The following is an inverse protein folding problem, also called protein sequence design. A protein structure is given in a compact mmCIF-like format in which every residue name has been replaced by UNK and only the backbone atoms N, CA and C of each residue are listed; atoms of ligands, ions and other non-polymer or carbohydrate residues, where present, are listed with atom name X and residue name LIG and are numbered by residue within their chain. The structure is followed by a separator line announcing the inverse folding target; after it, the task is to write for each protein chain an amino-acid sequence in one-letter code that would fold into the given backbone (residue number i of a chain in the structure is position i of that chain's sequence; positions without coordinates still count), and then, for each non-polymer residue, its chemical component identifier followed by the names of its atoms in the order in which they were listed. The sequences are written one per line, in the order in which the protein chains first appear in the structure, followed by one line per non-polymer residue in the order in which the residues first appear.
data_IF_296779344107
#
_entry.id   IF_296779344107
#
_cell.length_a   1.000
_cell.length_b   1.000
_cell.length_c   1.000
_cell.angle_alpha   90.00
_cell.angle_beta   90.00
_cell.angle_gamma   90.00
#
_symmetry.space_group_name_H-M   'P 1'
#
loop_
_entity.id
_entity.type
_entity.pdbx_description
1 polymer ?
2 non-polymer ?
3 non-polymer ?
4 water ?
#
# COMPACT_ATOMS: atom_id res chain seq x y z
N UNK A 3 -26.08 -5.48 -25.58
CA UNK A 3 -24.63 -5.26 -25.57
C UNK A 3 -24.23 -3.94 -24.87
N UNK A 4 -24.74 -3.69 -23.66
CA UNK A 4 -24.39 -2.46 -22.92
C UNK A 4 -22.91 -2.36 -22.57
N UNK A 5 -22.34 -1.15 -22.54
CA UNK A 5 -20.94 -0.96 -22.17
C UNK A 5 -20.70 -1.10 -20.67
N UNK A 6 -19.57 -1.71 -20.27
CA UNK A 6 -19.24 -1.79 -18.84
C UNK A 6 -19.03 -0.41 -18.23
N UNK A 7 -19.21 -0.33 -16.91
CA UNK A 7 -19.01 0.89 -16.15
C UNK A 7 -17.90 0.62 -15.14
N UNK A 8 -16.91 1.51 -15.09
CA UNK A 8 -15.80 1.35 -14.14
C UNK A 8 -15.68 2.52 -13.19
N UNK A 9 -15.46 2.22 -11.91
CA UNK A 9 -15.36 3.23 -10.87
C UNK A 9 -14.01 3.03 -10.17
N UNK A 10 -13.10 4.00 -10.30
CA UNK A 10 -11.80 3.84 -9.64
C UNK A 10 -11.96 3.83 -8.14
N UNK A 11 -11.32 2.88 -7.47
CA UNK A 11 -11.31 2.85 -6.02
C UNK A 11 -9.89 2.70 -5.46
N UNK A 12 -9.75 3.02 -4.17
CA UNK A 12 -8.47 3.06 -3.48
C UNK A 12 -8.43 2.03 -2.35
N UNK A 13 -7.78 0.89 -2.59
CA UNK A 13 -7.71 -0.17 -1.58
C UNK A 13 -6.60 0.02 -0.56
N UNK A 14 -5.81 1.10 -0.68
CA UNK A 14 -4.70 1.32 0.27
C UNK A 14 -5.17 2.05 1.53
N UNK A 15 -6.39 2.61 1.51
CA UNK A 15 -6.91 3.37 2.66
C UNK A 15 -8.19 2.77 3.25
N UNK A 16 -8.19 2.48 4.55
CA UNK A 16 -9.40 2.01 5.26
C UNK A 16 -10.48 3.06 5.17
N UNK A 17 -11.73 2.64 4.94
CA UNK A 17 -12.85 3.58 4.91
C UNK A 17 -12.95 4.47 3.68
N UNK A 18 -12.15 4.17 2.66
CA UNK A 18 -12.25 4.93 1.41
C UNK A 18 -13.60 4.64 0.76
N UNK A 19 -14.33 5.70 0.44
CA UNK A 19 -15.67 5.59 -0.16
C UNK A 19 -15.72 6.29 -1.51
N UNK A 20 -16.38 5.65 -2.50
CA UNK A 20 -16.70 6.28 -3.76
C UNK A 20 -18.19 6.07 -4.08
N UNK A 21 -18.84 7.10 -4.59
CA UNK A 21 -20.26 7.04 -4.88
C UNK A 21 -20.51 7.50 -6.32
N UNK A 22 -21.15 6.68 -7.14
CA UNK A 22 -21.51 7.13 -8.48
C UNK A 22 -22.91 6.72 -8.92
N UNK A 23 -23.54 7.56 -9.73
CA UNK A 23 -24.81 7.22 -10.33
C UNK A 23 -24.54 6.27 -11.50
N UNK A 24 -25.40 5.29 -11.63
CA UNK A 24 -25.20 4.23 -12.55
C UNK A 24 -26.51 3.99 -13.28
N UNK A 25 -26.44 3.97 -14.60
CA UNK A 25 -27.61 3.74 -15.42
C UNK A 25 -27.60 2.34 -16.00
N UNK A 26 -28.62 1.55 -15.65
CA UNK A 26 -28.82 0.23 -16.23
C UNK A 26 -29.79 0.33 -17.42
N UNK A 27 -29.31 -0.03 -18.62
CA UNK A 27 -30.07 0.08 -19.86
C UNK A 27 -30.93 -1.14 -20.13
N UNK A 28 -30.55 -2.29 -19.58
CA UNK A 28 -31.24 -3.53 -19.87
C UNK A 28 -31.51 -4.25 -18.57
N UNK A 29 -32.75 -4.70 -18.39
CA UNK A 29 -33.06 -5.55 -17.25
C UNK A 29 -32.37 -6.89 -17.46
N UNK A 30 -31.32 -7.15 -16.69
CA UNK A 30 -30.59 -8.41 -16.81
C UNK A 30 -29.75 -8.64 -15.55
N UNK A 31 -28.86 -9.63 -15.57
CA UNK A 31 -27.96 -9.81 -14.45
C UNK A 31 -26.62 -9.21 -14.82
N UNK A 32 -25.91 -8.73 -13.80
CA UNK A 32 -24.66 -8.00 -13.97
C UNK A 32 -23.62 -8.47 -13.01
N UNK A 33 -22.41 -8.66 -13.52
CA UNK A 33 -21.28 -8.98 -12.67
C UNK A 33 -20.72 -7.70 -12.06
N UNK A 34 -20.36 -7.80 -10.77
CA UNK A 34 -19.64 -6.75 -10.07
C UNK A 34 -18.26 -7.32 -9.75
N UNK A 35 -17.20 -6.63 -10.16
CA UNK A 35 -15.85 -7.18 -10.01
C UNK A 35 -14.86 -6.10 -9.69
N UNK A 36 -13.67 -6.50 -9.25
CA UNK A 36 -12.58 -5.56 -9.14
C UNK A 36 -11.55 -5.92 -10.18
N UNK A 37 -11.04 -4.91 -10.88
CA UNK A 37 -9.98 -5.10 -11.87
C UNK A 37 -8.72 -4.37 -11.44
N UNK A 38 -7.62 -5.11 -11.37
CA UNK A 38 -6.32 -4.60 -10.92
C UNK A 38 -5.40 -4.29 -12.10
N UNK A 39 -4.86 -3.08 -12.13
CA UNK A 39 -3.80 -2.75 -13.10
C UNK A 39 -2.48 -3.42 -12.75
N UNK A 40 -1.71 -3.75 -13.78
CA UNK A 40 -0.47 -4.49 -13.62
C UNK A 40 0.54 -3.94 -14.62
N UNK A 41 1.83 -3.91 -14.26
CA UNK A 41 2.85 -3.47 -15.20
C UNK A 41 2.98 -4.45 -16.37
N UNK A 42 3.14 -3.95 -17.58
CA UNK A 42 3.25 -4.89 -18.70
C UNK A 42 4.42 -5.85 -18.48
N UNK A 43 4.21 -7.12 -18.84
CA UNK A 43 5.20 -8.16 -18.65
C UNK A 43 6.51 -7.77 -19.32
N UNK A 44 6.41 -7.12 -20.47
CA UNK A 44 7.58 -6.65 -21.19
C UNK A 44 8.46 -5.71 -20.35
N UNK A 45 7.83 -4.81 -19.61
CA UNK A 45 8.56 -3.85 -18.76
C UNK A 45 9.41 -4.51 -17.68
N UNK A 46 8.77 -5.19 -16.73
CA UNK A 46 9.50 -5.90 -15.68
C UNK A 46 9.63 -7.40 -15.97
N UNK A 47 10.13 -8.15 -15.00
CA UNK A 47 10.35 -9.57 -15.22
C UNK A 47 9.06 -10.37 -15.31
N UNK A 48 7.92 -9.67 -15.26
CA UNK A 48 6.64 -10.30 -15.05
C UNK A 48 6.37 -10.29 -13.57
N UNK A 49 7.25 -9.62 -12.85
CA UNK A 49 7.21 -9.62 -11.40
C UNK A 49 5.94 -8.98 -10.84
N UNK A 50 5.51 -7.87 -11.43
CA UNK A 50 4.36 -7.16 -10.91
C UNK A 50 3.12 -8.04 -11.03
N UNK A 51 3.01 -8.74 -12.16
CA UNK A 51 1.94 -9.69 -12.40
C UNK A 51 1.90 -10.78 -11.34
N UNK A 52 3.06 -11.31 -10.98
CA UNK A 52 3.12 -12.33 -9.93
C UNK A 52 2.72 -11.80 -8.56
N UNK A 53 3.07 -10.55 -8.24
CA UNK A 53 2.67 -10.03 -6.94
C UNK A 53 1.17 -9.86 -6.89
N UNK A 54 0.58 -9.44 -8.01
CA UNK A 54 -0.85 -9.26 -8.04
C UNK A 54 -1.57 -10.59 -8.00
N UNK A 55 -1.07 -11.57 -8.74
CA UNK A 55 -1.55 -12.93 -8.63
C UNK A 55 -1.51 -13.41 -7.16
N UNK A 56 -0.39 -13.19 -6.51
CA UNK A 56 -0.24 -13.62 -5.12
C UNK A 56 -1.36 -13.03 -4.24
N UNK A 57 -1.59 -11.72 -4.39
CA UNK A 57 -2.64 -11.00 -3.65
C UNK A 57 -4.05 -11.57 -3.94
N UNK A 58 -4.36 -11.76 -5.23
CA UNK A 58 -5.68 -12.30 -5.63
C UNK A 58 -5.95 -13.73 -5.15
N UNK A 59 -4.93 -14.58 -5.17
CA UNK A 59 -5.11 -16.00 -4.89
C UNK A 59 -5.25 -16.83 -6.16
N UNK A 60 -5.43 -18.13 -6.00
CA UNK A 60 -5.54 -19.08 -7.11
C UNK A 60 -6.89 -19.79 -7.22
N UNK A 61 -7.59 -19.93 -6.10
CA UNK A 61 -8.92 -20.53 -6.08
C UNK A 61 -9.94 -19.64 -6.78
N UNK A 62 -10.97 -20.25 -7.36
CA UNK A 62 -11.97 -19.51 -8.11
C UNK A 62 -13.38 -19.87 -7.66
N UNK A 63 -14.24 -18.86 -7.59
CA UNK A 63 -15.63 -19.01 -7.13
C UNK A 63 -16.58 -18.35 -8.13
N UNK A 64 -17.68 -19.03 -8.45
CA UNK A 64 -18.68 -18.48 -9.36
C UNK A 64 -19.43 -17.32 -8.68
N UNK A 65 -19.37 -16.11 -9.27
CA UNK A 65 -20.02 -14.97 -8.60
C UNK A 65 -21.55 -15.12 -8.53
N UNK A 66 -22.12 -15.98 -9.38
CA UNK A 66 -23.58 -16.15 -9.41
C UNK A 66 -24.11 -16.81 -8.13
N UNK A 67 -23.39 -17.79 -7.59
CA UNK A 67 -23.88 -18.52 -6.43
C UNK A 67 -22.84 -18.83 -5.40
N UNK A 68 -21.60 -18.40 -5.65
CA UNK A 68 -20.53 -18.59 -4.69
C UNK A 68 -19.90 -19.98 -4.76
N UNK A 69 -20.36 -20.83 -5.68
CA UNK A 69 -19.79 -22.18 -5.74
C UNK A 69 -18.30 -22.14 -6.13
N UNK A 70 -17.49 -22.97 -5.48
CA UNK A 70 -16.10 -23.09 -5.86
C UNK A 70 -15.95 -23.79 -7.20
N UNK A 71 -15.33 -23.12 -8.18
CA UNK A 71 -15.15 -23.73 -9.50
C UNK A 71 -13.68 -23.91 -9.82
N UNK A 72 -12.83 -23.40 -8.94
CA UNK A 72 -11.38 -23.57 -9.12
C UNK A 72 -10.68 -23.86 -7.78
N UNK A 73 -10.00 -24.98 -7.74
CA UNK A 73 -9.19 -25.34 -6.58
C UNK A 73 -7.72 -25.52 -6.94
N UNK A 74 -6.83 -24.93 -6.14
CA UNK A 74 -5.41 -25.01 -6.42
C UNK A 74 -4.67 -25.23 -5.12
N UNK A 75 -3.81 -26.24 -5.10
CA UNK A 75 -3.00 -26.56 -3.92
C UNK A 75 -1.77 -25.66 -3.81
N UNK A 76 -1.25 -25.55 -2.60
CA UNK A 76 0.00 -24.83 -2.34
C UNK A 76 1.12 -25.21 -3.30
N UNK A 77 1.31 -26.51 -3.57
CA UNK A 77 2.41 -26.91 -4.47
C UNK A 77 2.40 -26.15 -5.82
N UNK A 78 1.22 -25.97 -6.39
CA UNK A 78 1.12 -25.30 -7.70
C UNK A 78 1.36 -23.80 -7.56
N UNK A 79 0.75 -23.19 -6.54
CA UNK A 79 1.02 -21.80 -6.24
C UNK A 79 2.52 -21.59 -6.03
N UNK A 80 3.18 -22.55 -5.38
CA UNK A 80 4.62 -22.42 -5.12
C UNK A 80 5.41 -22.52 -6.44
N UNK A 81 4.96 -23.40 -7.34
CA UNK A 81 5.57 -23.51 -8.65
C UNK A 81 5.42 -22.20 -9.44
N UNK A 82 4.24 -21.59 -9.36
CA UNK A 82 4.01 -20.32 -10.06
C UNK A 82 4.80 -19.16 -9.43
N UNK A 83 4.79 -19.05 -8.11
CA UNK A 83 5.27 -17.85 -7.42
C UNK A 83 6.65 -17.92 -6.76
N UNK A 84 7.13 -19.13 -6.51
CA UNK A 84 8.45 -19.30 -5.86
C UNK A 84 8.65 -18.63 -4.50
N UNK A 85 9.73 -17.86 -4.39
CA UNK A 85 10.11 -17.20 -3.15
C UNK A 85 9.14 -16.10 -2.72
N UNK A 86 8.11 -15.83 -3.51
CA UNK A 86 7.17 -14.81 -3.13
C UNK A 86 6.25 -15.28 -2.01
N UNK A 87 6.15 -16.59 -1.85
CA UNK A 87 5.26 -17.15 -0.84
C UNK A 87 6.01 -18.17 0.02
N UNK A 88 5.41 -18.54 1.15
CA UNK A 88 5.92 -19.60 2.00
C UNK A 88 4.77 -20.54 2.29
N UNK A 89 5.02 -21.53 3.13
CA UNK A 89 4.06 -22.61 3.22
C UNK A 89 2.81 -22.23 3.96
N UNK A 90 2.75 -21.01 4.48
CA UNK A 90 1.52 -20.55 5.12
C UNK A 90 0.54 -19.93 4.11
N UNK A 91 0.92 -19.88 2.83
CA UNK A 91 0.14 -19.18 1.81
C UNK A 91 -1.23 -19.85 1.66
N UNK A 92 -2.26 -19.01 1.62
CA UNK A 92 -3.66 -19.43 1.42
C UNK A 92 -4.09 -19.14 -0.02
N UNK A 93 -4.40 -20.18 -0.79
CA UNK A 93 -4.83 -20.02 -2.19
C UNK A 93 -6.13 -19.24 -2.43
N UNK A 94 -6.86 -18.96 -1.36
CA UNK A 94 -7.97 -18.02 -1.47
C UNK A 94 -7.49 -16.57 -1.70
N UNK A 95 -6.20 -16.29 -1.51
CA UNK A 95 -5.69 -14.95 -1.64
C UNK A 95 -5.98 -14.06 -0.43
N UNK A 96 -5.69 -12.77 -0.57
CA UNK A 96 -5.94 -11.82 0.50
C UNK A 96 -7.41 -11.43 0.50
N UNK A 97 -8.06 -11.62 1.64
CA UNK A 97 -9.49 -11.32 1.70
C UNK A 97 -9.62 -9.82 1.73
N UNK A 98 -10.46 -9.26 0.86
CA UNK A 98 -10.69 -7.82 0.82
C UNK A 98 -12.17 -7.48 1.07
N UNK A 99 -12.48 -6.96 2.27
CA UNK A 99 -13.86 -6.61 2.63
C UNK A 99 -14.26 -5.37 1.89
N UNK A 100 -15.37 -5.45 1.16
CA UNK A 100 -15.90 -4.37 0.36
C UNK A 100 -17.37 -4.23 0.74
N UNK A 101 -17.79 -3.03 1.07
CA UNK A 101 -19.19 -2.81 1.35
C UNK A 101 -19.84 -2.10 0.17
N UNK A 102 -20.86 -2.74 -0.38
CA UNK A 102 -21.61 -2.15 -1.47
C UNK A 102 -23.02 -1.79 -1.05
N UNK A 103 -23.36 -0.51 -1.23
CA UNK A 103 -24.70 0.00 -0.96
C UNK A 103 -25.33 0.49 -2.26
N UNK A 104 -26.55 0.05 -2.55
CA UNK A 104 -27.23 0.46 -3.76
C UNK A 104 -28.61 1.08 -3.48
N UNK A 105 -28.80 2.32 -3.96
CA UNK A 105 -30.11 2.96 -3.99
C UNK A 105 -30.67 3.05 -5.41
N UNK A 106 -31.96 2.78 -5.55
CA UNK A 106 -32.60 3.04 -6.84
C UNK A 106 -33.15 4.44 -6.80
N UNK A 107 -33.00 5.18 -7.88
CA UNK A 107 -33.61 6.51 -7.99
C UNK A 107 -35.05 6.35 -8.51
N UNK A 108 -36.03 6.78 -7.73
CA UNK A 108 -37.44 6.61 -8.12
C UNK A 108 -37.88 7.68 -9.12
N UNK A 109 -39.06 7.44 -9.69
CA UNK A 109 -39.64 8.37 -10.64
C UNK A 109 -39.69 9.79 -10.06
N UNK A 110 -40.10 9.92 -8.81
CA UNK A 110 -40.18 11.25 -8.20
C UNK A 110 -38.84 11.68 -7.62
N UNK A 111 -37.79 10.96 -8.00
CA UNK A 111 -36.44 11.31 -7.58
C UNK A 111 -36.11 11.06 -6.10
N UNK A 112 -37.05 10.50 -5.32
CA UNK A 112 -36.67 9.90 -4.04
C UNK A 112 -35.73 8.71 -4.27
N UNK A 113 -35.02 8.31 -3.24
CA UNK A 113 -34.10 7.18 -3.35
C UNK A 113 -34.58 6.04 -2.47
N UNK A 114 -34.55 4.83 -3.02
CA UNK A 114 -34.96 3.64 -2.28
C UNK A 114 -33.72 2.77 -2.07
N UNK A 115 -33.41 2.45 -0.83
CA UNK A 115 -32.28 1.54 -0.53
C UNK A 115 -32.69 0.14 -0.97
N UNK A 116 -31.98 -0.46 -1.91
CA UNK A 116 -32.35 -1.83 -2.23
C UNK A 116 -31.31 -2.90 -1.85
N UNK A 117 -30.07 -2.49 -1.57
CA UNK A 117 -29.07 -3.44 -1.08
C UNK A 117 -28.02 -2.74 -0.24
N UNK A 118 -27.58 -3.39 0.84
CA UNK A 118 -26.45 -2.90 1.64
C UNK A 118 -25.71 -4.14 2.13
N UNK A 119 -24.61 -4.47 1.46
CA UNK A 119 -23.95 -5.76 1.67
C UNK A 119 -22.44 -5.63 1.89
N UNK A 120 -21.93 -6.37 2.87
CA UNK A 120 -20.49 -6.45 3.09
C UNK A 120 -20.03 -7.77 2.47
N UNK A 121 -19.15 -7.68 1.46
CA UNK A 121 -18.58 -8.88 0.83
C UNK A 121 -17.17 -9.10 1.32
N UNK A 122 -16.92 -10.28 1.86
CA UNK A 122 -15.57 -10.72 2.17
C UNK A 122 -14.95 -11.33 0.90
N UNK A 123 -14.56 -10.46 -0.02
CA UNK A 123 -14.14 -10.94 -1.35
C UNK A 123 -12.85 -11.77 -1.25
N UNK A 124 -12.72 -12.73 -2.17
CA UNK A 124 -11.56 -13.59 -2.17
C UNK A 124 -11.41 -14.19 -3.55
N UNK A 125 -10.25 -14.76 -3.83
CA UNK A 125 -10.12 -15.57 -5.01
C UNK A 125 -9.82 -14.79 -6.28
N UNK A 126 -9.73 -15.56 -7.33
CA UNK A 126 -9.20 -15.13 -8.60
C UNK A 126 -10.38 -15.14 -9.59
N UNK A 127 -10.78 -13.97 -10.06
CA UNK A 127 -11.91 -13.85 -11.00
C UNK A 127 -11.67 -14.33 -12.42
N UNK A 128 -12.74 -14.31 -13.23
CA UNK A 128 -12.68 -14.88 -14.57
C UNK A 128 -11.71 -14.16 -15.51
N UNK A 129 -11.77 -12.84 -15.57
CA UNK A 129 -10.92 -12.09 -16.48
C UNK A 129 -9.45 -11.97 -16.06
N UNK A 130 -8.71 -11.07 -16.71
CA UNK A 130 -7.32 -10.83 -16.37
C UNK A 130 -7.18 -10.00 -15.11
N UNK A 131 -6.44 -10.53 -14.14
CA UNK A 131 -6.18 -9.81 -12.90
C UNK A 131 -7.45 -9.22 -12.30
N UNK A 132 -8.44 -10.07 -12.12
CA UNK A 132 -9.72 -9.63 -11.57
C UNK A 132 -10.07 -10.40 -10.31
N UNK A 133 -10.90 -9.79 -9.49
CA UNK A 133 -11.54 -10.54 -8.43
C UNK A 133 -13.05 -10.35 -8.57
N UNK A 134 -13.77 -11.47 -8.65
CA UNK A 134 -15.22 -11.48 -8.83
C UNK A 134 -15.87 -11.27 -7.45
N UNK A 135 -16.75 -10.28 -7.33
CA UNK A 135 -17.44 -10.01 -6.06
C UNK A 135 -18.79 -10.70 -6.01
N UNK A 136 -19.67 -10.32 -6.93
CA UNK A 136 -21.01 -10.91 -6.96
C UNK A 136 -21.67 -10.68 -8.34
N UNK A 137 -22.80 -11.35 -8.55
CA UNK A 137 -23.64 -11.13 -9.72
C UNK A 137 -25.02 -10.74 -9.21
N UNK A 138 -25.60 -9.67 -9.77
CA UNK A 138 -26.86 -9.15 -9.27
C UNK A 138 -27.83 -8.84 -10.44
N UNK A 139 -29.10 -9.19 -10.25
CA UNK A 139 -30.12 -8.87 -11.25
C UNK A 139 -30.61 -7.45 -11.03
N UNK A 140 -30.39 -6.57 -12.01
CA UNK A 140 -30.85 -5.17 -11.94
C UNK A 140 -31.84 -4.89 -13.07
N UNK A 141 -32.95 -4.22 -12.75
CA UNK A 141 -33.88 -3.77 -13.75
C UNK A 141 -33.36 -2.48 -14.37
N UNK A 142 -33.78 -2.25 -15.61
CA UNK A 142 -33.54 -1.01 -16.32
C UNK A 142 -33.91 0.16 -15.41
N UNK A 143 -33.02 1.13 -15.28
CA UNK A 143 -33.27 2.26 -14.42
C UNK A 143 -32.00 2.95 -13.99
N UNK A 144 -32.13 3.81 -12.99
CA UNK A 144 -31.03 4.60 -12.47
C UNK A 144 -30.77 4.22 -11.02
N UNK A 145 -29.49 4.14 -10.65
CA UNK A 145 -29.08 3.70 -9.32
C UNK A 145 -27.92 4.55 -8.78
N UNK A 146 -27.82 4.63 -7.46
CA UNK A 146 -26.61 5.14 -6.82
C UNK A 146 -25.85 3.97 -6.21
N UNK A 147 -24.62 3.76 -6.68
CA UNK A 147 -23.74 2.77 -6.09
C UNK A 147 -22.76 3.46 -5.16
N UNK A 148 -22.68 2.98 -3.93
CA UNK A 148 -21.67 3.46 -3.02
C UNK A 148 -20.76 2.28 -2.70
N UNK A 149 -19.46 2.47 -2.87
CA UNK A 149 -18.50 1.39 -2.67
C UNK A 149 -17.46 1.85 -1.65
N UNK A 150 -17.35 1.09 -0.56
CA UNK A 150 -16.46 1.42 0.52
C UNK A 150 -15.45 0.29 0.71
N UNK A 151 -14.17 0.65 0.69
CA UNK A 151 -13.10 -0.27 1.03
C UNK A 151 -12.90 -0.25 2.55
N UNK A 152 -13.13 -1.39 3.19
CA UNK A 152 -13.09 -1.45 4.66
C UNK A 152 -11.67 -1.43 5.25
N UNK A 153 -10.77 -2.27 4.72
CA UNK A 153 -9.42 -2.37 5.27
C UNK A 153 -8.34 -1.76 4.38
N UNK A 154 -7.25 -1.34 5.02
CA UNK A 154 -6.08 -0.79 4.31
C UNK A 154 -5.17 -1.92 3.84
N UNK A 155 -4.79 -1.90 2.55
CA UNK A 155 -3.81 -2.86 2.01
C UNK A 155 -2.59 -2.13 1.46
N UNK A 156 -1.48 -2.22 2.17
CA UNK A 156 -0.29 -1.48 1.81
C UNK A 156 0.27 -1.93 0.48
N UNK A 157 0.02 -3.19 0.10
CA UNK A 157 0.37 -3.68 -1.25
C UNK A 157 -0.30 -2.87 -2.37
N UNK A 158 -1.41 -2.22 -2.07
CA UNK A 158 -2.18 -1.53 -3.10
C UNK A 158 -1.85 -0.06 -3.15
N UNK A 159 -0.86 0.37 -2.38
CA UNK A 159 -0.50 1.78 -2.42
C UNK A 159 -0.02 2.15 -3.84
N UNK A 160 -0.57 3.22 -4.41
CA UNK A 160 -0.19 3.66 -5.75
C UNK A 160 -0.73 2.79 -6.88
N UNK A 161 -1.52 1.76 -6.57
CA UNK A 161 -1.97 0.87 -7.62
C UNK A 161 -3.39 1.21 -8.00
N UNK A 162 -3.65 1.28 -9.31
CA UNK A 162 -5.01 1.50 -9.78
C UNK A 162 -5.84 0.22 -9.72
N UNK A 163 -7.04 0.36 -9.16
CA UNK A 163 -8.04 -0.70 -9.09
C UNK A 163 -9.40 -0.09 -9.50
N UNK A 164 -10.14 -0.79 -10.36
CA UNK A 164 -11.48 -0.37 -10.77
C UNK A 164 -12.53 -1.29 -10.18
N UNK A 165 -13.56 -0.72 -9.58
CA UNK A 165 -14.81 -1.43 -9.39
C UNK A 165 -15.57 -1.38 -10.71
N UNK A 166 -15.95 -2.55 -11.23
CA UNK A 166 -16.56 -2.62 -12.56
C UNK A 166 -17.89 -3.39 -12.60
N UNK A 167 -18.87 -2.82 -13.31
CA UNK A 167 -20.16 -3.49 -13.54
C UNK A 167 -20.26 -3.82 -15.01
N UNK A 168 -20.42 -5.09 -15.33
CA UNK A 168 -20.69 -5.43 -16.72
C UNK A 168 -21.76 -6.54 -16.85
N UNK A 169 -22.41 -6.57 -18.00
CA UNK A 169 -23.58 -7.43 -18.16
C UNK A 169 -23.13 -8.87 -18.19
N UNK A 170 -23.90 -9.76 -17.56
CA UNK A 170 -23.59 -11.19 -17.57
C UNK A 170 -24.16 -11.85 -18.85
N UNK A 171 -23.28 -12.21 -19.79
CA UNK A 171 -23.74 -12.78 -21.07
C UNK A 171 -24.03 -14.29 -21.06
N UNK A 172 -24.17 -14.91 -19.90
CA UNK A 172 -24.61 -16.30 -19.87
C UNK A 172 -25.24 -16.70 -18.55
N UNK B 3 23.22 -10.99 0.56
CA UNK B 3 22.40 -10.81 1.76
C UNK B 3 20.92 -10.71 1.41
N UNK B 4 20.04 -10.70 2.42
CA UNK B 4 18.62 -10.49 2.11
C UNK B 4 18.37 -9.12 1.51
N UNK B 5 17.38 -9.02 0.61
CA UNK B 5 17.00 -7.73 0.03
C UNK B 5 16.28 -6.81 1.02
N UNK B 6 16.45 -5.50 0.82
CA UNK B 6 15.78 -4.49 1.65
C UNK B 6 14.27 -4.63 1.46
N UNK B 7 13.51 -4.24 2.46
CA UNK B 7 12.06 -4.20 2.35
C UNK B 7 11.58 -2.75 2.52
N UNK B 8 10.70 -2.29 1.62
CA UNK B 8 10.30 -0.89 1.58
C UNK B 8 8.80 -0.71 1.53
N UNK B 9 8.32 0.35 2.17
CA UNK B 9 6.92 0.68 2.08
C UNK B 9 6.78 2.18 1.97
N UNK B 10 5.93 2.65 1.05
CA UNK B 10 5.70 4.09 0.92
C UNK B 10 5.09 4.62 2.19
N UNK B 11 5.56 5.80 2.58
CA UNK B 11 4.98 6.48 3.72
C UNK B 11 4.56 7.90 3.29
N UNK B 12 3.43 8.38 3.82
CA UNK B 12 2.94 9.73 3.51
C UNK B 12 3.20 10.70 4.67
N UNK B 13 4.25 11.51 4.53
CA UNK B 13 4.62 12.45 5.59
C UNK B 13 3.79 13.72 5.53
N UNK B 14 2.98 13.87 4.48
CA UNK B 14 2.15 15.06 4.34
C UNK B 14 0.86 15.05 5.16
N UNK B 15 0.54 13.90 5.77
CA UNK B 15 -0.74 13.74 6.48
C UNK B 15 -0.55 13.34 7.93
N UNK B 16 -1.08 14.15 8.84
CA UNK B 16 -1.00 13.82 10.28
C UNK B 16 -1.74 12.52 10.59
N UNK B 17 -1.06 11.58 11.24
CA UNK B 17 -1.66 10.34 11.68
C UNK B 17 -1.80 9.31 10.57
N UNK B 18 -1.09 9.53 9.47
CA UNK B 18 -1.06 8.55 8.41
C UNK B 18 -0.45 7.25 8.97
N UNK B 19 -1.05 6.12 8.63
CA UNK B 19 -0.58 4.86 9.15
C UNK B 19 -0.37 3.93 7.99
N UNK B 20 0.72 3.18 8.02
CA UNK B 20 0.94 2.09 7.05
C UNK B 20 1.39 0.83 7.78
N UNK B 21 0.97 -0.32 7.28
CA UNK B 21 1.23 -1.56 7.97
C UNK B 21 1.73 -2.59 6.96
N UNK B 22 2.75 -3.35 7.34
CA UNK B 22 3.38 -4.24 6.40
C UNK B 22 3.93 -5.48 7.10
N UNK B 23 3.63 -6.64 6.55
CA UNK B 23 4.22 -7.88 7.05
C UNK B 23 5.66 -8.00 6.58
N UNK B 24 6.54 -8.25 7.54
CA UNK B 24 7.97 -8.28 7.28
C UNK B 24 8.58 -9.62 7.66
N UNK B 25 9.15 -10.29 6.66
CA UNK B 25 9.78 -11.58 6.87
C UNK B 25 11.30 -11.42 7.04
N UNK B 26 11.80 -11.75 8.22
CA UNK B 26 13.23 -11.68 8.54
C UNK B 26 13.85 -13.06 8.27
N UNK B 27 14.77 -13.13 7.32
CA UNK B 27 15.33 -14.43 6.91
C UNK B 27 16.54 -14.82 7.76
N UNK B 28 17.17 -13.82 8.36
CA UNK B 28 18.40 -14.07 9.08
C UNK B 28 18.35 -13.32 10.39
N UNK B 29 18.52 -14.03 11.50
CA UNK B 29 18.66 -13.39 12.80
C UNK B 29 19.85 -12.46 12.82
N UNK B 30 19.60 -11.15 12.88
CA UNK B 30 20.69 -10.19 12.82
C UNK B 30 20.15 -8.82 13.23
N UNK B 31 20.97 -7.78 13.11
CA UNK B 31 20.44 -6.42 13.33
C UNK B 31 20.12 -5.73 12.00
N UNK B 32 19.11 -4.87 12.03
CA UNK B 32 18.60 -4.26 10.81
C UNK B 32 18.43 -2.76 11.00
N UNK B 33 18.81 -1.97 10.00
CA UNK B 33 18.55 -0.53 10.04
C UNK B 33 17.11 -0.21 9.61
N UNK B 34 16.48 0.71 10.32
CA UNK B 34 15.20 1.22 9.87
C UNK B 34 15.45 2.68 9.43
N UNK B 35 15.02 3.03 8.22
CA UNK B 35 15.34 4.36 7.68
C UNK B 35 14.15 4.90 6.88
N UNK B 36 14.11 6.21 6.66
CA UNK B 36 13.29 6.79 5.60
C UNK B 36 14.21 7.19 4.44
N UNK B 37 13.77 6.89 3.21
CA UNK B 37 14.49 7.30 2.02
C UNK B 37 13.62 8.26 1.21
N UNK B 38 14.20 9.39 0.81
CA UNK B 38 13.48 10.42 0.06
C UNK B 38 13.86 10.41 -1.42
N UNK B 39 12.87 10.34 -2.29
CA UNK B 39 13.13 10.47 -3.71
C UNK B 39 13.42 11.93 -4.04
N UNK B 40 14.31 12.16 -4.99
CA UNK B 40 14.68 13.50 -5.36
C UNK B 40 14.66 13.60 -6.89
N UNK B 41 14.24 14.75 -7.41
CA UNK B 41 14.32 15.00 -8.86
C UNK B 41 15.76 14.92 -9.35
N UNK B 42 15.90 14.40 -10.56
CA UNK B 42 17.21 14.27 -11.18
C UNK B 42 17.89 15.64 -11.23
N UNK B 43 19.11 15.68 -10.73
CA UNK B 43 19.97 16.86 -10.77
C UNK B 43 19.98 17.54 -12.15
N UNK B 44 19.98 16.72 -13.21
CA UNK B 44 19.96 17.21 -14.59
C UNK B 44 18.73 18.07 -14.93
N UNK B 45 17.61 17.81 -14.26
CA UNK B 45 16.38 18.55 -14.55
C UNK B 45 16.32 19.99 -14.00
N UNK B 46 16.78 20.19 -12.77
CA UNK B 46 16.60 21.48 -12.11
C UNK B 46 17.87 22.11 -11.54
N UNK B 47 19.03 21.64 -12.00
CA UNK B 47 20.29 22.17 -11.50
C UNK B 47 20.53 21.83 -10.04
N UNK B 48 19.81 20.84 -9.54
CA UNK B 48 20.03 20.32 -8.19
C UNK B 48 19.15 20.99 -7.17
N UNK B 49 18.20 21.80 -7.63
CA UNK B 49 17.32 22.52 -6.73
C UNK B 49 16.55 21.60 -5.82
N UNK B 50 15.98 20.52 -6.36
CA UNK B 50 15.17 19.63 -5.55
C UNK B 50 16.00 18.92 -4.48
N UNK B 51 17.21 18.48 -4.85
CA UNK B 51 18.07 17.77 -3.91
C UNK B 51 18.43 18.66 -2.75
N UNK B 52 18.67 19.93 -3.04
CA UNK B 52 18.98 20.92 -2.03
C UNK B 52 17.81 21.17 -1.08
N UNK B 53 16.59 21.17 -1.63
CA UNK B 53 15.40 21.31 -0.80
C UNK B 53 15.26 20.12 0.15
N UNK B 54 15.46 18.90 -0.36
CA UNK B 54 15.40 17.72 0.48
C UNK B 54 16.50 17.73 1.54
N UNK B 55 17.73 18.05 1.13
CA UNK B 55 18.86 18.17 2.06
C UNK B 55 18.52 19.14 3.20
N UNK B 56 17.92 20.28 2.84
CA UNK B 56 17.56 21.27 3.83
C UNK B 56 16.65 20.67 4.90
N UNK B 57 15.66 19.93 4.45
CA UNK B 57 14.69 19.25 5.32
C UNK B 57 15.38 18.22 6.19
N UNK B 58 16.32 17.49 5.62
CA UNK B 58 16.93 16.39 6.37
C UNK B 58 17.89 16.88 7.45
N UNK B 59 18.61 17.96 7.15
CA UNK B 59 19.63 18.43 8.05
C UNK B 59 21.02 18.02 7.60
N UNK B 60 22.04 18.44 8.37
CA UNK B 60 23.43 18.23 8.03
C UNK B 60 24.16 17.36 9.08
N UNK B 61 23.69 17.37 10.34
CA UNK B 61 24.24 16.52 11.41
C UNK B 61 23.90 15.05 11.22
N UNK B 62 24.76 14.18 11.71
CA UNK B 62 24.58 12.73 11.49
C UNK B 62 24.66 12.00 12.80
N UNK B 63 23.85 10.96 12.94
CA UNK B 63 23.81 10.20 14.18
C UNK B 63 23.85 8.71 13.87
N UNK B 64 24.63 7.94 14.61
CA UNK B 64 24.69 6.50 14.40
C UNK B 64 23.39 5.86 14.88
N UNK B 65 22.67 5.13 13.99
CA UNK B 65 21.36 4.61 14.44
C UNK B 65 21.50 3.46 15.43
N UNK B 66 22.69 2.87 15.54
CA UNK B 66 22.90 1.78 16.49
C UNK B 66 22.82 2.25 17.93
N UNK B 67 23.28 3.47 18.21
CA UNK B 67 23.27 3.93 19.60
C UNK B 67 22.94 5.40 19.79
N UNK B 68 22.66 6.11 18.69
CA UNK B 68 22.35 7.52 18.75
C UNK B 68 23.55 8.44 18.86
N UNK B 69 24.76 7.89 18.84
CA UNK B 69 25.93 8.76 19.01
C UNK B 69 26.03 9.77 17.85
N UNK B 70 26.28 11.04 18.15
CA UNK B 70 26.49 11.99 17.06
C UNK B 70 27.81 11.70 16.32
N UNK B 71 27.74 11.37 15.04
CA UNK B 71 29.00 11.10 14.31
C UNK B 71 29.31 12.16 13.27
N UNK B 72 28.45 13.17 13.16
CA UNK B 72 28.62 14.16 12.13
C UNK B 72 28.11 15.48 12.68
N UNK B 73 28.97 16.48 12.66
CA UNK B 73 28.61 17.82 13.09
C UNK B 73 28.96 18.82 11.99
N UNK B 74 28.01 19.70 11.69
CA UNK B 74 28.19 20.72 10.66
C UNK B 74 27.65 22.08 11.16
N UNK B 75 28.42 23.13 10.94
CA UNK B 75 28.06 24.44 11.45
C UNK B 75 27.18 25.12 10.42
N UNK B 76 26.40 26.08 10.89
CA UNK B 76 25.56 26.88 10.01
C UNK B 76 26.37 27.37 8.82
N UNK B 77 27.60 27.86 9.06
CA UNK B 77 28.37 28.41 7.95
C UNK B 77 28.43 27.50 6.72
N UNK B 78 28.63 26.20 6.95
CA UNK B 78 28.69 25.25 5.84
C UNK B 78 27.33 24.93 5.25
N UNK B 79 26.32 24.81 6.10
CA UNK B 79 24.96 24.64 5.57
C UNK B 79 24.66 25.83 4.67
N UNK B 80 25.04 27.03 5.10
CA UNK B 80 24.77 28.23 4.29
C UNK B 80 25.52 28.23 2.93
N UNK B 81 26.78 27.78 2.94
CA UNK B 81 27.58 27.63 1.72
C UNK B 81 26.91 26.64 0.78
N UNK B 82 26.34 25.57 1.36
CA UNK B 82 25.69 24.55 0.56
C UNK B 82 24.35 25.04 -0.01
N UNK B 83 23.50 25.60 0.86
CA UNK B 83 22.11 25.90 0.54
C UNK B 83 21.80 27.37 0.18
N UNK B 84 22.67 28.30 0.55
CA UNK B 84 22.50 29.71 0.22
C UNK B 84 21.20 30.31 0.71
N UNK B 85 20.40 30.85 -0.20
CA UNK B 85 19.18 31.55 0.15
C UNK B 85 18.02 30.64 0.58
N UNK B 86 18.25 29.33 0.54
CA UNK B 86 17.21 28.40 0.96
C UNK B 86 17.08 28.41 2.47
N UNK B 87 18.06 28.97 3.16
CA UNK B 87 18.01 29.01 4.60
C UNK B 87 18.32 30.40 5.15
N UNK B 88 17.99 30.60 6.42
CA UNK B 88 18.33 31.83 7.14
C UNK B 88 19.03 31.49 8.45
N UNK B 89 19.37 32.52 9.21
CA UNK B 89 20.29 32.38 10.34
C UNK B 89 19.76 31.47 11.45
N UNK B 90 18.48 31.15 11.41
CA UNK B 90 17.87 30.34 12.44
C UNK B 90 17.88 28.84 12.06
N UNK B 91 18.58 28.51 10.99
CA UNK B 91 18.57 27.13 10.50
C UNK B 91 19.18 26.17 11.52
N UNK B 92 18.46 25.12 11.90
CA UNK B 92 19.00 24.04 12.74
C UNK B 92 19.58 22.90 11.91
N UNK B 93 20.89 22.67 11.99
CA UNK B 93 21.50 21.59 11.21
C UNK B 93 21.06 20.16 11.57
N UNK B 94 20.23 20.00 12.60
CA UNK B 94 19.62 18.70 12.86
C UNK B 94 18.48 18.46 11.89
N UNK B 95 18.13 19.51 11.14
CA UNK B 95 17.08 19.44 10.12
C UNK B 95 15.69 19.40 10.74
N UNK B 96 14.68 19.07 9.93
CA UNK B 96 13.30 18.99 10.44
C UNK B 96 13.07 17.71 11.23
N UNK B 97 12.67 17.87 12.50
CA UNK B 97 12.29 16.72 13.34
C UNK B 97 11.02 16.04 12.79
N UNK B 98 11.08 14.75 12.51
CA UNK B 98 9.89 14.07 12.01
C UNK B 98 9.49 12.96 13.00
N UNK B 99 8.44 13.21 13.81
CA UNK B 99 7.98 12.19 14.75
C UNK B 99 7.35 10.99 14.03
N UNK B 100 7.90 9.80 14.30
CA UNK B 100 7.48 8.55 13.65
C UNK B 100 7.25 7.53 14.75
N UNK B 101 6.09 6.87 14.71
CA UNK B 101 5.79 5.87 15.71
C UNK B 101 5.82 4.50 15.06
N UNK B 102 6.59 3.60 15.66
CA UNK B 102 6.74 2.27 15.09
C UNK B 102 6.30 1.21 16.09
N UNK B 103 5.33 0.40 15.66
CA UNK B 103 4.81 -0.68 16.46
C UNK B 103 5.16 -1.98 15.77
N UNK B 104 5.64 -2.98 16.50
CA UNK B 104 6.01 -4.22 15.85
C UNK B 104 5.43 -5.39 16.59
N UNK B 105 4.67 -6.22 15.85
CA UNK B 105 4.21 -7.49 16.39
C UNK B 105 4.95 -8.66 15.77
N UNK B 106 5.23 -9.67 16.58
CA UNK B 106 5.76 -10.90 16.02
C UNK B 106 4.60 -11.85 15.76
N UNK B 107 4.63 -12.51 14.61
CA UNK B 107 3.59 -13.48 14.31
C UNK B 107 4.04 -14.85 14.80
N UNK B 108 3.23 -15.46 15.66
CA UNK B 108 3.59 -16.75 16.22
C UNK B 108 3.16 -17.93 15.34
N UNK B 109 3.66 -19.12 15.69
CA UNK B 109 3.30 -20.34 14.98
C UNK B 109 1.79 -20.52 14.96
N UNK B 110 1.17 -20.43 16.13
CA UNK B 110 -0.28 -20.46 16.26
C UNK B 110 -0.93 -19.34 15.44
N UNK B 111 -0.09 -18.50 14.86
CA UNK B 111 -0.49 -17.34 14.07
C UNK B 111 -1.06 -16.21 14.91
N UNK B 112 -0.93 -16.35 16.23
CA UNK B 112 -1.27 -15.28 17.15
C UNK B 112 -0.25 -14.16 16.98
N UNK B 113 -0.60 -12.96 17.43
CA UNK B 113 0.30 -11.81 17.35
C UNK B 113 0.74 -11.32 18.73
N UNK B 114 2.05 -11.32 18.98
CA UNK B 114 2.61 -10.79 20.21
C UNK B 114 3.27 -9.43 19.99
N UNK B 115 2.85 -8.42 20.76
CA UNK B 115 3.43 -7.08 20.67
C UNK B 115 4.82 -7.08 21.27
N UNK B 116 5.83 -6.76 20.47
CA UNK B 116 7.18 -6.71 21.01
C UNK B 116 7.79 -5.32 21.10
N UNK B 117 7.25 -4.34 20.35
CA UNK B 117 7.78 -2.98 20.47
C UNK B 117 6.77 -1.93 20.03
N UNK B 118 6.79 -0.80 20.73
CA UNK B 118 5.93 0.34 20.38
C UNK B 118 6.71 1.58 20.81
N UNK B 119 7.29 2.27 19.84
CA UNK B 119 8.24 3.30 20.12
C UNK B 119 7.96 4.55 19.28
N UNK B 120 8.03 5.72 19.91
CA UNK B 120 7.94 7.02 19.24
C UNK B 120 9.35 7.53 19.05
N UNK B 121 9.76 7.77 17.79
CA UNK B 121 11.11 8.26 17.49
C UNK B 121 11.03 9.70 17.02
N UNK B 122 11.72 10.62 17.71
CA UNK B 122 11.77 12.01 17.26
C UNK B 122 12.90 12.10 16.21
N UNK B 123 12.64 11.63 14.99
CA UNK B 123 13.76 11.39 14.06
C UNK B 123 14.40 12.71 13.62
N UNK B 124 15.70 12.67 13.35
CA UNK B 124 16.43 13.88 13.01
C UNK B 124 17.68 13.56 12.24
N UNK B 125 18.17 14.55 11.49
CA UNK B 125 19.50 14.42 10.92
C UNK B 125 19.61 13.70 9.59
N UNK B 126 20.85 13.60 9.14
CA UNK B 126 21.19 13.17 7.81
C UNK B 126 21.76 11.75 7.93
N UNK B 127 21.06 10.77 7.37
CA UNK B 127 21.50 9.40 7.46
C UNK B 127 22.58 9.07 6.45
N UNK B 128 22.97 7.80 6.48
CA UNK B 128 24.12 7.26 5.76
C UNK B 128 24.02 7.35 4.24
N UNK B 129 23.03 6.69 3.63
CA UNK B 129 22.92 6.71 2.18
C UNK B 129 22.41 8.01 1.53
N UNK B 130 21.88 7.90 0.32
CA UNK B 130 21.49 9.05 -0.46
C UNK B 130 20.13 9.57 -0.02
N UNK B 131 20.07 10.82 0.40
CA UNK B 131 18.82 11.42 0.89
C UNK B 131 18.02 10.49 1.83
N UNK B 132 18.66 10.07 2.90
CA UNK B 132 18.00 9.21 3.88
C UNK B 132 17.98 9.86 5.24
N UNK B 133 17.05 9.38 6.06
CA UNK B 133 17.07 9.70 7.47
C UNK B 133 17.05 8.41 8.27
N UNK B 134 18.05 8.24 9.13
CA UNK B 134 18.22 6.99 9.87
C UNK B 134 17.30 7.06 11.08
N UNK B 135 16.44 6.06 11.27
CA UNK B 135 15.55 6.05 12.44
C UNK B 135 16.18 5.31 13.62
N UNK B 136 16.48 4.02 13.42
CA UNK B 136 17.07 3.24 14.50
C UNK B 136 17.58 1.94 13.90
N UNK B 137 18.27 1.16 14.71
CA UNK B 137 18.75 -0.16 14.31
C UNK B 137 18.23 -1.14 15.34
N UNK B 138 17.71 -2.29 14.89
CA UNK B 138 17.11 -3.22 15.84
C UNK B 138 17.51 -4.67 15.56
N UNK B 139 17.79 -5.44 16.60
CA UNK B 139 18.08 -6.86 16.41
C UNK B 139 16.78 -7.66 16.30
N UNK B 140 16.58 -8.33 15.17
CA UNK B 140 15.43 -9.19 15.02
C UNK B 140 15.84 -10.63 14.70
N UNK B 141 15.18 -11.58 15.35
CA UNK B 141 15.43 -12.97 15.03
C UNK B 141 14.69 -13.37 13.75
N UNK B 142 15.23 -14.38 13.07
CA UNK B 142 14.57 -14.95 11.90
C UNK B 142 13.12 -15.14 12.29
N UNK B 143 12.21 -14.70 11.42
CA UNK B 143 10.79 -14.90 11.67
C UNK B 143 9.95 -13.90 10.90
N UNK B 144 8.70 -13.72 11.34
CA UNK B 144 7.76 -12.89 10.61
C UNK B 144 7.12 -11.87 11.56
N UNK B 145 6.93 -10.64 11.08
CA UNK B 145 6.45 -9.55 11.91
C UNK B 145 5.44 -8.69 11.17
N UNK B 146 4.66 -7.93 11.94
CA UNK B 146 3.84 -6.88 11.36
C UNK B 146 4.49 -5.58 11.84
N UNK B 147 4.87 -4.72 10.89
CA UNK B 147 5.35 -3.38 11.22
C UNK B 147 4.26 -2.38 10.92
N UNK B 148 3.94 -1.54 11.89
CA UNK B 148 2.95 -0.49 11.73
C UNK B 148 3.68 0.81 11.94
N UNK B 149 3.75 1.63 10.90
CA UNK B 149 4.44 2.88 10.97
C UNK B 149 3.46 4.03 10.87
N UNK B 150 3.53 4.94 11.84
CA UNK B 150 2.63 6.07 11.88
C UNK B 150 3.37 7.38 11.81
N UNK B 151 2.95 8.23 10.87
CA UNK B 151 3.51 9.56 10.75
C UNK B 151 2.71 10.53 11.60
N UNK B 152 3.34 11.11 12.63
CA UNK B 152 2.58 11.88 13.62
C UNK B 152 2.15 13.27 13.10
N UNK B 153 3.08 14.03 12.54
CA UNK B 153 2.81 15.40 12.10
C UNK B 153 2.71 15.53 10.59
N UNK B 154 1.92 16.49 10.12
CA UNK B 154 1.82 16.78 8.70
C UNK B 154 2.94 17.72 8.26
N UNK B 155 3.60 17.36 7.16
CA UNK B 155 4.61 18.21 6.57
C UNK B 155 4.19 18.63 5.17
N UNK B 156 3.74 19.88 5.03
CA UNK B 156 3.27 20.36 3.75
C UNK B 156 4.35 20.28 2.66
N UNK B 157 5.63 20.39 3.04
CA UNK B 157 6.76 20.23 2.13
C UNK B 157 6.77 18.84 1.50
N UNK B 158 6.07 17.89 2.11
CA UNK B 158 6.08 16.54 1.58
C UNK B 158 4.82 16.20 0.74
N UNK B 159 3.97 17.19 0.51
CA UNK B 159 2.80 16.93 -0.30
C UNK B 159 3.29 16.43 -1.66
N UNK B 160 2.78 15.29 -2.09
CA UNK B 160 3.12 14.75 -3.40
C UNK B 160 4.51 14.14 -3.51
N UNK B 161 5.29 14.13 -2.41
CA UNK B 161 6.64 13.56 -2.53
C UNK B 161 6.67 12.06 -2.23
N UNK B 162 7.59 11.36 -2.87
CA UNK B 162 7.77 9.96 -2.58
C UNK B 162 8.76 9.79 -1.44
N UNK B 163 8.34 9.07 -0.40
CA UNK B 163 9.20 8.73 0.72
C UNK B 163 8.91 7.27 1.09
N UNK B 164 9.96 6.48 1.32
CA UNK B 164 9.81 5.09 1.71
C UNK B 164 10.34 4.88 3.10
N UNK B 165 9.66 4.02 3.84
CA UNK B 165 10.21 3.44 5.05
C UNK B 165 10.92 2.14 4.62
N UNK B 166 12.16 1.97 5.05
CA UNK B 166 12.98 0.85 4.56
C UNK B 166 13.69 0.17 5.70
N UNK B 167 13.67 -1.17 5.66
CA UNK B 167 14.38 -2.02 6.60
C UNK B 167 15.43 -2.79 5.84
N UNK B 168 16.68 -2.67 6.24
CA UNK B 168 17.72 -3.44 5.56
C UNK B 168 18.82 -3.90 6.50
N UNK B 169 19.45 -5.00 6.13
CA UNK B 169 20.37 -5.67 7.06
C UNK B 169 21.60 -4.82 7.33
N UNK B 170 21.99 -4.73 8.60
CA UNK B 170 23.17 -3.99 9.01
C UNK B 170 24.40 -4.87 8.78
N UNK B 171 25.22 -4.54 7.78
CA UNK B 171 26.39 -5.33 7.43
C UNK B 171 27.61 -5.15 8.35
N UNK B 172 27.86 -3.92 8.82
CA UNK B 172 28.96 -3.70 9.75
C UNK B 172 28.91 -4.64 10.94
X LIG C 1 -4.40 -13.67 -13.48
X LIG C 1 -4.95 -14.44 -12.64
X LIG C 1 -4.91 -13.15 -14.51
X LIG C 1 -2.97 -13.35 -13.20
X LIG D 1 -32.91 -11.44 -14.57
X LIG D 1 -32.02 -12.08 -13.68
X LIG D 1 -33.69 -10.30 -13.90
X LIG D 1 -35.09 -10.59 -13.89
X LIG D 1 -33.46 -9.01 -14.71
X LIG D 1 -33.20 -7.91 -13.87
X LIG E 1 -24.02 -1.57 -17.85
X LIG E 1 -23.14 -2.13 -18.53
X LIG E 1 -25.04 -0.97 -18.30
X LIG E 1 -23.84 -1.63 -16.37
X LIG F 1 -37.24 1.65 3.80
X LIG F 1 -38.10 1.59 2.89
X LIG F 1 -36.13 1.04 3.80
X LIG F 1 -37.53 2.52 4.99
X LIG G 1 -22.65 -11.92 3.13
X LIG G 1 -22.28 -11.16 4.26
X LIG G 1 -23.40 -11.04 2.16
X LIG G 1 -23.21 -9.67 2.48
X LIG G 1 -22.92 -11.41 0.77
X LIG G 1 -24.02 -11.39 -0.11
X LIG H 1 22.53 13.74 0.93
X LIG H 1 22.30 12.63 0.35
X LIG H 1 22.20 14.05 2.10
X LIG H 1 23.31 14.79 0.18
X LIG I 1 12.62 -11.18 18.26
X LIG I 1 13.64 -10.61 17.74
X LIG I 1 12.57 -12.32 18.77
X LIG I 1 11.33 -10.44 18.28
X LIG J 1 23.51 19.86 20.58
X LIG J 1 24.45 18.83 20.36
X LIG J 1 23.05 20.47 19.27
X LIG J 1 22.57 21.79 19.49
X LIG J 1 21.94 19.63 18.65
X LIG J 1 22.36 19.13 17.40
#
# INVERSE_FOLDING_TARGET
SNAPNPISIPIDLSQAGSVVEKEVKIEESWSYHLILQFAVHDRKEDGGLDGKRVWKFLGFNSYDPRDGKQVGYVDYRLAKSELGDLIDETYDCDGTVVPIKITIHQINQDNTKKLIADNLYMTKGNGSGAYTRDITTISLDKGKYIFRIENIEAFSEMIGRKVDFTIYINKRDK
SNAPNPISIPIDLSQAGSVVEKEVKIEESWSYHLILQFAVHDRKEDGGLDGKRVWKFLGFNSYDPRDGKQVGYVDYRLAKSELGDLIDETYDCDGTVVPIKITIHQINQDNTKKLIADNLYMTKGNGSGAYTRDITTISLDKGKYIFRIENIEAFSEMIGRKVDFTIYINKRDK
ACY C O OXT CH3
GOL C1 O1 C2 O2 C3 O3
ACY C O OXT CH3
ACY C O OXT CH3
GOL C1 O1 C2 O2 C3 O3
ACY C O OXT CH3
ACY C O OXT CH3
GOL C1 O1 C2 O2 C3 O3
#
